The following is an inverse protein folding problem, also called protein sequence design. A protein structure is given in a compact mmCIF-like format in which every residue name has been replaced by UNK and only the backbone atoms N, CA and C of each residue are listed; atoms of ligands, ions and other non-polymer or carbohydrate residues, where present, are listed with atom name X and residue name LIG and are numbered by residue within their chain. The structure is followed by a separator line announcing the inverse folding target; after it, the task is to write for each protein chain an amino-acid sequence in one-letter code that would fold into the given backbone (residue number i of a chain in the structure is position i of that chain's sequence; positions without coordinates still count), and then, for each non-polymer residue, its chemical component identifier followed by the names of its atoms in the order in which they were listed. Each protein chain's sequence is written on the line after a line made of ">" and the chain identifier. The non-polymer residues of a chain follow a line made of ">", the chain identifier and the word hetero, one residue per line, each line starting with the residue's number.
data_IF_929286526638
#
_entry.id   IF_929286526638
#
_cell.length_a   1.000
_cell.length_b   1.000
_cell.length_c   1.000
_cell.angle_alpha   90.00
_cell.angle_beta   90.00
_cell.angle_gamma   90.00
#
_symmetry.space_group_name_H-M   'P 1'
#
loop_
_entity.id
_entity.type
_entity.pdbx_description
1 polymer ?
#
# COMPACT_ATOMS: atom_id res chain seq x y z
N UNK A 1 14.55 3.14 -11.46
CA UNK A 1 14.06 1.77 -11.02
C UNK A 1 12.45 2.13 -12.02
N UNK A 2 12.19 0.97 -12.79
CA UNK A 2 11.15 1.44 -13.50
C UNK A 2 10.10 0.36 -12.56
N UNK A 3 8.69 1.19 -12.32
CA UNK A 3 7.98 0.58 -11.89
C UNK A 3 7.22 -0.40 -12.39
N UNK A 4 6.36 -1.29 -11.98
CA UNK A 4 5.40 -2.07 -12.48
C UNK A 4 3.81 -1.77 -11.73
N UNK A 5 3.06 -0.81 -12.84
CA UNK A 5 1.92 -0.13 -12.69
C UNK A 5 0.50 -1.25 -13.03
N UNK A 6 0.24 -1.80 -12.12
CA UNK A 6 -0.92 -2.30 -11.40
C UNK A 6 -2.47 -1.09 -11.55
N UNK A 7 -3.11 -1.23 -12.79
CA UNK A 7 -4.63 -0.24 -13.08
C UNK A 7 -5.28 -1.35 -12.14
N UNK A 8 -6.37 -0.73 -11.69
CA UNK A 8 -7.21 -1.50 -10.57
C UNK A 8 -8.82 -0.91 -11.08
N UNK A 9 -9.50 -1.88 -11.69
CA UNK A 9 -10.86 -1.31 -11.21
C UNK A 9 -11.56 -1.61 -9.73
N UNK A 10 -12.68 -0.71 -9.92
CA UNK A 10 -13.40 -0.97 -8.80
C UNK A 10 -14.03 -2.47 -8.60
N UNK A 11 -14.21 -3.10 -7.58
CA UNK A 11 -14.22 -4.86 -7.29
C UNK A 11 -14.85 -5.00 -6.05
N UNK A 12 -15.96 -5.92 -5.94
CA UNK A 12 -16.35 -6.72 -4.57
C UNK A 12 -16.38 -5.62 -3.29
N UNK A 13 -16.99 -4.38 -3.73
CA UNK A 13 -16.74 -3.39 -2.63
C UNK A 13 -15.68 -2.41 -2.13
N UNK A 14 -14.76 -2.91 -2.72
CA UNK A 14 -13.54 -1.97 -2.87
C UNK A 14 -13.23 -0.92 -4.10
N UNK A 15 -13.15 0.26 -3.56
CA UNK A 15 -13.53 1.50 -4.88
C UNK A 15 -12.54 1.40 -5.72
N UNK A 16 -11.01 1.01 -5.03
CA UNK A 16 -9.91 1.22 -5.68
C UNK A 16 -9.95 2.68 -6.38
N UNK A 17 -8.66 3.15 -6.86
CA UNK A 17 -8.25 4.75 -7.25
C UNK A 17 -8.64 4.10 -8.81
N UNK A 18 -9.64 5.30 -9.16
CA UNK A 18 -9.85 5.50 -10.48
C UNK A 18 -8.87 6.40 -11.46
N UNK A 19 -7.85 6.92 -11.05
CA UNK A 19 -7.01 7.68 -12.17
C UNK A 19 -5.35 7.43 -11.56
N UNK A 20 -5.22 6.44 -9.83
CA UNK A 20 -3.60 6.22 -9.61
C UNK A 20 -3.74 4.96 -9.76
N UNK A 21 -2.83 3.80 -10.87
CA UNK A 21 -2.49 2.60 -10.54
C UNK A 21 -1.95 2.68 -8.91
N UNK A 22 -2.32 1.26 -8.72
CA UNK A 22 -0.93 0.70 -7.62
C UNK A 22 0.41 0.72 -8.20
N UNK A 23 1.30 0.88 -7.62
CA UNK A 23 2.70 0.49 -7.91
C UNK A 23 3.81 -0.70 -7.49
N UNK A 24 4.24 -1.45 -7.99
CA UNK A 24 5.33 -2.37 -6.98
C UNK A 24 6.79 -1.89 -8.05
N UNK A 25 7.64 -1.37 -6.96
CA UNK A 25 9.17 -1.47 -7.44
C UNK A 25 9.95 -2.23 -6.40
N UNK A 26 10.66 -3.53 -7.68
CA UNK A 26 10.74 -4.78 -7.49
C UNK A 26 12.52 -4.43 -6.69
N UNK A 27 12.55 -5.15 -5.69
CA UNK A 27 13.94 -4.97 -5.03
C UNK A 27 14.62 -3.51 -4.41
N UNK A 28 13.83 -2.28 -4.89
CA UNK A 28 14.36 -1.11 -4.90
C UNK A 28 15.03 -0.31 -3.46
N UNK A 29 14.62 -1.16 -2.36
CA UNK A 29 15.23 -0.95 -1.24
C UNK A 29 16.01 -1.63 -0.69
N UNK A 30 16.31 -3.13 -1.66
CA UNK A 30 17.19 -3.88 -1.10
C UNK A 30 18.18 -3.57 -0.42
N UNK A 31 18.31 -4.59 0.73
CA UNK A 31 19.88 -4.77 1.45
C UNK A 31 20.03 -3.15 2.70
N UNK A 32 18.88 -2.30 2.33
CA UNK A 32 18.68 -0.96 3.53
C UNK A 32 18.39 -1.83 4.70
N UNK A 33 18.80 -1.70 5.82
CA UNK A 33 18.71 -1.10 7.19
C UNK A 33 16.89 -0.66 7.47
N UNK A 34 16.28 -0.85 8.57
CA UNK A 34 14.90 -0.63 8.85
C UNK A 34 15.08 0.78 8.91
N UNK A 35 16.27 1.15 9.40
CA UNK A 35 16.84 2.92 9.94
C UNK A 35 16.78 3.70 8.39
N UNK A 36 17.60 3.09 7.62
CA UNK A 36 17.95 3.92 6.07
C UNK A 36 16.58 3.81 5.14
N UNK A 37 15.45 2.64 5.46
CA UNK A 37 14.50 2.79 4.91
C UNK A 37 13.81 4.01 5.42
N UNK A 38 13.06 4.10 6.75
CA UNK A 38 12.51 5.12 7.33
C UNK A 38 13.18 6.41 6.93
N UNK A 39 14.41 6.66 6.62
CA UNK A 39 14.46 7.98 6.31
C UNK A 39 14.76 8.42 4.80
N UNK A 40 15.04 7.18 3.96
CA UNK A 40 14.62 7.41 2.93
C UNK A 40 12.82 7.53 2.17
N UNK A 41 12.26 7.55 3.15
CA UNK A 41 10.88 7.54 3.19
C UNK A 41 10.17 9.07 3.33
N UNK A 42 11.18 9.45 4.26
CA UNK A 42 10.79 10.58 5.37
C UNK A 42 11.80 11.92 4.11
N UNK A 43 12.47 11.46 3.78
CA UNK A 43 12.79 12.54 2.55
C UNK A 43 12.18 13.01 1.49
N UNK A 44 11.00 12.42 1.23
CA UNK A 44 10.37 11.97 0.16
C UNK A 44 9.34 12.27 0.50
N UNK A 45 8.96 13.06 1.92
CA UNK A 45 7.59 13.17 2.20
C UNK A 45 6.81 11.99 2.56
N UNK A 46 7.24 10.80 3.30
CA UNK A 46 6.61 9.68 3.54
C UNK A 46 7.13 9.15 5.25
N UNK A 47 6.11 9.74 5.69
CA UNK A 47 5.51 9.99 7.65
C UNK A 47 5.16 9.12 8.49
N UNK A 48 5.18 9.24 8.90
CA UNK A 48 4.23 8.00 9.82
C UNK A 48 4.85 6.94 10.12
N UNK A 49 5.82 6.50 9.62
CA UNK A 49 6.20 5.20 9.77
C UNK A 49 6.27 3.83 10.54
N UNK A 50 5.07 2.97 10.68
CA UNK A 50 5.30 1.79 11.32
C UNK A 50 6.08 0.57 10.79
N UNK A 51 6.45 -0.47 11.73
CA UNK A 51 6.78 -2.12 11.33
C UNK A 51 5.66 -2.69 11.96
N UNK A 52 4.90 -3.55 10.77
CA UNK A 52 4.76 -5.12 11.31
C UNK A 52 4.07 -5.65 9.75
N UNK A 53 2.79 -6.53 9.51
CA UNK A 53 2.91 -7.18 9.05
C UNK A 53 1.02 -6.46 7.99
N UNK A 54 1.36 -7.22 6.84
CA UNK A 54 -0.30 -6.65 5.87
C UNK A 54 -1.34 -7.66 6.68
N UNK A 55 -2.89 -6.52 7.00
CA UNK A 55 -3.86 -7.45 7.56
C UNK A 55 -4.16 -8.83 6.55
N UNK A 56 -4.49 -9.57 6.57
CA UNK A 56 -5.13 -11.09 6.23
C UNK A 56 -6.21 -10.66 6.00
N UNK A 57 -7.02 -9.04 5.69
CA UNK A 57 -8.46 -9.52 5.25
C UNK A 57 -8.31 -7.98 4.70
N UNK A 58 -8.64 -8.27 3.56
CA UNK A 58 -9.22 -7.05 2.67
C UNK A 58 -9.67 -5.36 3.02
N UNK A 59 -9.32 -4.49 3.21
CA UNK A 59 -9.09 -3.45 3.37
C UNK A 59 -8.49 -2.60 2.37
N UNK A 60 -8.98 -1.00 2.68
CA UNK A 60 -8.10 0.25 1.98
C UNK A 60 -8.26 1.02 3.05
N UNK A 61 -7.11 2.24 2.75
CA UNK A 61 -7.35 3.52 3.35
C UNK A 61 -7.87 4.63 2.51
N UNK A 62 -9.46 5.09 3.04
CA UNK A 62 -10.28 6.60 2.05
C UNK A 62 -9.04 7.64 2.64
N UNK A 63 -8.57 7.93 3.46
CA UNK A 63 -7.88 9.28 3.56
C UNK A 63 -6.42 9.24 3.24
N UNK A 64 -5.54 8.29 2.74
CA UNK A 64 -4.12 8.33 2.70
C UNK A 64 -3.92 7.25 1.63
N UNK A 65 -2.68 7.89 0.72
CA UNK A 65 -1.66 7.27 0.02
C UNK A 65 -0.73 5.89 1.41
N UNK A 66 -0.59 4.78 0.58
CA UNK A 66 0.07 3.92 1.79
C UNK A 66 1.55 3.96 0.81
N UNK A 67 2.82 3.53 1.90
CA UNK A 67 3.42 2.73 0.96
C UNK A 67 4.41 1.90 1.95
N UNK A 68 4.42 0.96 1.28
CA UNK A 68 4.74 -0.70 2.23
C UNK A 68 5.96 -0.66 1.26
N UNK A 69 7.14 -1.34 1.89
CA UNK A 69 8.33 -1.68 1.99
C UNK A 69 8.69 -3.10 2.54
N UNK A 70 8.79 -4.14 1.93
CA UNK A 70 8.93 -4.92 2.61
C UNK A 70 10.67 -5.17 3.29
N UNK A 71 10.77 -5.61 5.08
CA UNK A 71 11.80 -5.70 5.05
C UNK A 71 12.84 -6.62 5.36
N UNK A 72 11.73 -7.77 5.54
CA UNK A 72 12.14 -9.38 5.38
C UNK A 72 11.61 -10.15 5.07
N UNK A 73 11.99 -11.52 5.25
CA UNK A 73 10.40 -12.72 4.45
C UNK A 73 10.03 -12.51 3.31
N UNK A 74 9.09 -12.74 2.91
CA UNK A 74 7.97 -12.74 1.91
C UNK A 74 6.32 -13.47 2.08
N UNK A 75 5.68 -12.44 1.18
CA UNK A 75 4.48 -12.39 0.95
C UNK A 75 3.28 -12.93 -0.05
N UNK A 76 2.49 -13.43 -0.53
CA UNK A 76 1.18 -13.24 -1.04
C UNK A 76 0.38 -12.13 -1.25
N UNK A 77 0.54 -11.38 -1.81
CA UNK A 77 -0.43 -9.97 -1.37
C UNK A 77 -1.27 -9.70 -2.75
N UNK A 78 -2.90 -9.75 -2.27
CA UNK A 78 -3.83 -9.50 -3.16
C UNK A 78 -3.95 -7.61 -3.14
N UNK A 79 -4.00 -6.95 -4.09
CA UNK A 79 -4.57 -5.64 -4.83
C UNK A 79 -6.07 -5.87 -5.60
N UNK A 80 -6.83 -5.17 -4.66
CA UNK A 80 -7.98 -4.61 -5.56
C UNK A 80 -9.15 -5.04 -5.34
N UNK A 81 -9.11 -6.08 -4.36
CA UNK A 81 -10.34 -6.24 -3.74
C UNK A 81 -10.06 -8.53 -3.68
N UNK A 82 -11.32 -8.91 -3.09
CA UNK A 82 -11.26 -10.06 -3.86
C UNK A 82 -11.27 -10.54 -5.31
N UNK A 83 -10.52 -11.91 -5.63
CA UNK A 83 -10.17 -12.22 -6.52
C UNK A 83 -9.18 -11.43 -7.50
N UNK A 84 -8.54 -10.07 -7.11
CA UNK A 84 -7.86 -9.72 -7.43
C UNK A 84 -6.06 -10.13 -7.73
N UNK A 85 -5.68 -8.95 -8.64
CA UNK A 85 -3.96 -9.72 -9.18
C UNK A 85 -3.27 -9.76 -7.54
N UNK A 86 -3.22 -10.95 -7.51
CA UNK A 86 -1.56 -11.89 -6.36
C UNK A 86 -0.08 -11.20 -6.97
N UNK A 87 0.50 -10.47 -5.88
CA UNK A 87 1.38 -10.24 -6.16
C UNK A 87 2.52 -11.07 -4.82
N UNK A 88 3.44 -11.47 -5.47
CA UNK A 88 4.18 -11.95 -4.30
C UNK A 88 5.86 -11.11 -4.23
N UNK A 89 5.46 -11.06 -3.25
CA UNK A 89 6.88 -9.43 -2.93
C UNK A 89 7.72 -9.99 -1.84
N UNK A 90 8.61 -9.63 -2.12
CA UNK A 90 10.27 -10.12 -0.87
C UNK A 90 10.70 -9.12 -0.73
N UNK A 91 11.64 -9.11 0.22
CA UNK A 91 13.02 -8.18 0.52
C UNK A 91 13.25 -7.27 -0.16
N UNK A 92 13.07 -5.82 0.27
CA UNK A 92 13.29 -4.65 -0.62
C UNK A 92 12.18 -3.94 -1.79
N UNK A 93 11.22 -4.80 -1.64
CA UNK A 93 10.02 -4.63 -2.74
C UNK A 93 9.40 -3.38 -1.99
N UNK A 94 8.80 -2.58 -2.84
CA UNK A 94 7.94 -1.49 -2.21
C UNK A 94 6.78 -1.40 -2.91
N UNK A 95 5.43 -1.48 -2.60
CA UNK A 95 4.31 -0.92 -3.22
C UNK A 95 3.72 0.15 -2.63
N UNK A 96 3.32 0.71 -3.70
CA UNK A 96 3.10 2.36 -3.92
C UNK A 96 1.29 2.34 -4.04
N UNK A 97 0.44 2.09 -2.72
CA UNK A 97 -0.97 1.41 -2.86
C UNK A 97 -1.76 3.26 -2.28
N UNK A 98 -2.12 3.54 -3.73
CA UNK A 98 -3.38 4.87 -3.37
C UNK A 98 -4.15 4.64 -2.83
N UNK A 99 -5.22 5.57 -1.90
CA UNK A 99 -6.18 5.68 -1.43
C UNK A 99 -7.39 5.27 -2.44
N UNK A 100 -7.81 4.02 -1.38
CA UNK A 100 -9.31 3.20 -2.18
C UNK A 100 -8.70 1.86 -2.48
N UNK A 101 -7.56 1.21 -2.90
CA UNK A 101 -6.93 0.41 -3.49
C UNK A 101 -6.87 -0.54 -2.35
N UNK A 102 -7.82 -1.56 -2.62
CA UNK A 102 -8.01 -2.51 -1.39
C UNK A 102 -6.47 -3.74 -1.91
N UNK A 103 -6.06 -4.20 -0.37
CA UNK A 103 -4.95 -4.83 -0.23
C UNK A 103 -5.30 -5.77 0.72
N UNK A 104 -4.69 -6.72 0.89
CA UNK A 104 -4.92 -7.80 1.70
C UNK A 104 -3.39 -8.94 1.79
N UNK A 105 -2.89 -9.83 2.90
CA UNK A 105 -1.94 -10.76 3.25
C UNK A 105 -2.49 -12.00 2.65
N UNK A 106 -2.58 -13.21 1.92
CA UNK A 106 -2.95 -14.20 1.62
C UNK A 106 -2.14 -14.75 2.76
N UNK A 107 -0.79 -14.99 2.03
CA UNK A 107 0.18 -15.57 3.26
C UNK A 107 1.67 -14.92 3.46
N UNK A 108 2.40 -15.31 4.40
CA UNK A 108 3.52 -14.91 4.26
C UNK A 108 4.38 -15.89 5.54
N UNK A 109 5.98 -15.29 4.83
CA UNK A 109 6.66 -16.12 5.88
C UNK A 109 6.82 -16.27 7.45
N UNK A 110 7.18 -17.04 8.04
CA UNK A 110 6.96 -16.33 9.50
C UNK A 110 8.02 -15.71 10.38
N UNK A 111 8.63 -14.86 9.28
CA UNK A 111 9.79 -13.47 9.47
C UNK A 111 9.35 -12.31 9.28
N UNK A 112 8.01 -12.87 8.16
CA UNK A 112 7.96 -11.56 7.28
C UNK A 112 7.64 -10.40 7.93
N UNK A 113 8.51 -8.74 7.57
CA UNK A 113 7.79 -7.73 8.01
C UNK A 113 8.12 -6.42 7.09
N UNK A 114 7.37 -5.88 7.52
CA UNK A 114 7.18 -4.35 6.49
C UNK A 114 7.18 -3.51 7.40
N UNK A 115 7.54 -2.04 6.72
CA UNK A 115 7.59 -0.63 7.07
C UNK A 115 6.77 0.05 6.14
N UNK A 116 5.52 0.32 6.67
CA UNK A 116 4.27 1.42 5.99
C UNK A 116 4.67 2.83 6.92
N UNK A 117 4.10 3.62 5.80
CA UNK A 117 4.23 4.96 5.84
C UNK A 117 3.04 5.45 4.96
N UNK A 118 2.60 6.61 4.86
CA UNK A 118 1.97 7.50 4.12
C UNK A 118 1.84 9.03 3.97
N UNK A 119 1.57 9.14 2.58
CA UNK A 119 2.05 10.55 1.97
C UNK A 119 1.52 11.82 3.05
N UNK A 120 2.80 12.77 2.99
CA UNK A 120 2.80 13.76 3.47
C UNK A 120 2.00 13.52 5.36
N UNK A 121 2.47 12.50 5.69
CA UNK A 121 1.94 12.38 6.75
C UNK A 121 0.05 12.01 7.61
N UNK A 122 -0.45 11.73 6.38
CA UNK A 122 -1.81 11.91 6.69
C UNK A 122 -2.12 11.07 7.42
N UNK A 123 -3.12 10.85 8.47
CA UNK A 123 -4.07 10.00 9.12
C UNK A 123 -4.82 8.83 7.85
N UNK A 124 -4.70 8.15 8.65
CA UNK A 124 -5.30 6.98 8.02
C UNK A 124 -5.98 6.41 8.97
N UNK A 125 -6.67 5.56 8.14
CA UNK A 125 -8.69 4.71 8.57
C UNK A 125 -8.47 3.41 8.05
N UNK A 126 -9.01 2.21 9.16
CA UNK A 126 -9.69 0.73 7.99
C UNK A 126 -10.65 0.63 7.31
N UNK A 127 -10.95 0.83 6.16
CA UNK A 127 -12.50 0.40 5.50
C UNK A 127 -12.34 -1.06 5.38
N UNK A 128 -13.37 -1.64 5.38
CA UNK A 128 -13.50 -3.14 5.18
C UNK A 128 -14.54 -2.68 4.16
N UNK A 129 -14.78 -3.82 2.80
CA UNK A 129 -15.95 -3.48 1.60
C UNK A 129 -17.34 -4.02 2.23
N UNK A 130 -17.34 -4.54 3.39
CA UNK A 130 -18.79 -5.19 4.09
C UNK A 130 -19.38 -4.02 5.04
N UNK A 131 -18.34 -3.24 5.51
CA UNK A 131 -18.74 -1.96 6.80
C UNK A 131 -18.88 -0.97 6.15
N UNK A 132 -18.48 -0.85 4.72
CA UNK A 132 -17.91 0.22 4.44
C UNK A 132 -19.25 0.81 3.43
N UNK A 133 -19.67 2.27 3.25
CA UNK A 133 -20.34 2.71 1.95
C UNK A 133 -19.50 2.94 1.28
N UNK A 134 -19.89 2.95 -0.19
CA UNK A 134 -19.31 3.32 -1.17
C UNK A 134 -19.14 4.01 -2.04
N UNK A 135 -20.19 4.83 -1.74
CA UNK A 135 -20.47 6.14 -2.60
C UNK A 135 -19.47 7.34 -1.28
N UNK A 136 -20.03 7.05 0.01
CA UNK A 136 -19.12 7.50 0.89
C UNK A 136 -17.60 7.33 0.95
N UNK A 137 -16.86 5.99 0.61
CA UNK A 137 -15.41 5.85 0.64
C UNK A 137 -14.92 6.70 -0.89
N UNK A 138 -15.90 6.74 -1.99
CA UNK A 138 -15.53 7.55 -3.20
C UNK A 138 -14.93 9.32 -2.97
N UNK A 139 -16.12 9.59 -2.53
CA UNK A 139 -15.60 10.71 -2.05
C UNK A 139 -14.48 11.04 -1.46
N UNK A 140 -14.57 10.42 -0.81
CA UNK A 140 -13.12 11.10 0.93
C UNK A 140 -12.20 9.98 -0.49
N UNK A 141 -11.86 9.56 -0.57
CA UNK A 141 -10.52 8.80 -1.98
C UNK A 141 -10.30 10.64 -2.97
N UNK A 142 -11.62 10.63 -3.60
CA UNK A 142 -11.63 11.78 -4.31
C UNK A 142 -10.79 13.53 -3.88
N UNK A 143 -10.76 13.69 -2.63
CA UNK A 143 -10.32 14.21 -1.40
C UNK A 143 -8.80 13.99 -1.59
N UNK A 144 -8.63 12.63 -1.37
CA UNK A 144 -6.64 12.51 -1.29
C UNK A 144 -5.81 13.37 -2.66
N UNK A 145 -5.47 14.31 -1.66
CA UNK A 145 -4.31 14.74 -2.92
C UNK A 145 -3.14 13.86 -3.45
N UNK A 146 -2.62 13.46 -4.21
CA UNK A 146 -1.87 13.04 -4.72
C UNK A 146 -0.62 12.94 -3.90
N UNK A 147 0.57 11.99 -3.85
CA UNK A 147 2.00 12.32 -3.48
C UNK A 147 2.83 13.29 -4.19
N UNK A 148 3.42 14.30 -3.31
CA UNK A 148 4.61 14.98 -3.85
C UNK A 148 5.69 14.29 -4.53
N UNK A 149 5.99 13.48 -4.00
CA UNK A 149 7.52 12.29 -4.76
C UNK A 149 6.74 11.23 -4.27
N UNK A 150 7.39 10.20 -5.19
CA UNK A 150 7.21 8.84 -5.32
C UNK A 150 8.28 8.10 -4.41
N UNK A 151 7.96 6.59 -3.45
CA UNK A 151 8.83 6.64 -2.82
C UNK A 151 10.28 5.83 -2.85
N UNK A 152 9.89 6.06 -4.02
CA UNK A 152 11.61 5.42 -4.38
C UNK A 152 12.36 5.83 -5.68
#
# INVERSE_FOLDING_TARGET
>A
MNAHLIPLAENAGVPNNPQLPARRYPSALKGQSAAQVRDHLKARDWFGSWTGQIYNFHHYHSHAHEVIVVLRGQAGVILGGAGGPELSVGEGDVLLIPAGVGHCSLHHSADFQIMGAYAAGRSWDICRPEDTDLAWARARIAEVPDWVQEPV
#
